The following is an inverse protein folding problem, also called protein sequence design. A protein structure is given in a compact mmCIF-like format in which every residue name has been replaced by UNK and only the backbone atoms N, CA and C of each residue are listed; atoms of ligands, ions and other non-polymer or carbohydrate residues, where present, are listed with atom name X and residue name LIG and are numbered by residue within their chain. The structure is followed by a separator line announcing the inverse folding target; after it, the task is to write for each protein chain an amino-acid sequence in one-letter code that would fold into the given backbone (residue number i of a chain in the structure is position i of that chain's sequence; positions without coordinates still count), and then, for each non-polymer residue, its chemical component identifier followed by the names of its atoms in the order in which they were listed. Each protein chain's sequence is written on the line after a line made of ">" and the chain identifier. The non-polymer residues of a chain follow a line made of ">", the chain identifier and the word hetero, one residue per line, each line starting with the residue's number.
data_IF_383819820314
#
_entry.id   IF_383819820314
#
_cell.length_a   1.000
_cell.length_b   1.000
_cell.length_c   1.000
_cell.angle_alpha   90.00
_cell.angle_beta   90.00
_cell.angle_gamma   90.00
#
_symmetry.space_group_name_H-M   'P 1'
#
loop_
_entity.id
_entity.type
_entity.pdbx_description
1 polymer ?
#
# COMPACT_ATOMS: atom_id res chain seq x y z
N UNK A 1 18.19 2.51 -22.01
CA UNK A 1 18.46 3.88 -20.87
C UNK A 1 16.96 3.67 -19.89
N UNK A 2 15.68 3.91 -21.02
CA UNK A 2 14.30 3.87 -20.56
C UNK A 2 13.75 2.82 -18.89
N UNK A 3 14.65 1.40 -19.22
CA UNK A 3 13.73 0.36 -18.51
C UNK A 3 14.62 -0.33 -17.62
N UNK A 4 15.66 0.42 -17.26
CA UNK A 4 17.33 0.51 -16.12
C UNK A 4 16.21 1.02 -14.41
N UNK A 5 16.11 2.15 -15.26
CA UNK A 5 15.76 3.03 -13.94
C UNK A 5 14.09 2.05 -13.24
N UNK A 6 13.27 1.57 -14.01
CA UNK A 6 12.20 1.00 -13.73
C UNK A 6 12.26 -0.28 -12.96
N UNK A 7 12.98 -0.98 -13.51
CA UNK A 7 13.70 -2.55 -12.86
C UNK A 7 14.35 -2.56 -11.47
N UNK A 8 15.47 -0.96 -11.53
CA UNK A 8 15.44 -0.87 -10.27
C UNK A 8 14.77 -0.58 -8.89
N UNK A 9 13.95 0.60 -9.44
CA UNK A 9 12.90 0.82 -8.58
C UNK A 9 11.89 -0.61 -8.32
N UNK A 10 11.47 -1.68 -9.18
CA UNK A 10 10.93 -2.33 -8.87
C UNK A 10 11.56 -3.74 -7.77
N UNK A 11 12.51 -3.28 -8.24
CA UNK A 11 13.75 -4.13 -6.91
C UNK A 11 13.72 -3.68 -5.58
N UNK A 12 13.56 -2.48 -5.39
CA UNK A 12 13.90 -1.99 -4.08
C UNK A 12 12.26 -1.92 -3.61
N UNK A 13 11.18 -2.07 -4.48
CA UNK A 13 10.10 -2.14 -4.26
C UNK A 13 9.83 -3.56 -3.31
N UNK A 14 9.64 -4.52 -4.02
CA UNK A 14 10.02 -5.88 -3.48
C UNK A 14 10.72 -6.17 -2.53
N UNK A 15 11.63 -5.56 -2.15
CA UNK A 15 12.35 -5.58 -0.95
C UNK A 15 11.64 -5.21 0.26
N UNK A 16 11.56 -3.60 0.10
CA UNK A 16 10.73 -2.80 1.13
C UNK A 16 9.58 -3.47 1.34
N UNK A 17 8.53 -3.99 0.25
CA UNK A 17 7.21 -4.92 0.73
C UNK A 17 7.26 -5.99 1.72
N UNK A 18 8.59 -6.54 1.42
CA UNK A 18 8.85 -8.04 1.86
C UNK A 18 9.39 -7.54 3.43
N UNK A 19 10.04 -6.77 3.55
CA UNK A 19 10.14 -5.71 5.00
C UNK A 19 9.07 -5.38 5.90
N UNK A 20 8.30 -4.78 5.20
CA UNK A 20 7.01 -4.16 5.75
C UNK A 20 5.66 -5.27 5.75
N UNK A 21 5.81 -6.44 5.16
CA UNK A 21 5.17 -7.34 5.44
C UNK A 21 5.65 -8.52 6.51
N UNK A 22 7.00 -8.67 6.84
CA UNK A 22 7.48 -9.46 7.93
C UNK A 22 7.33 -8.57 9.29
N UNK A 23 7.22 -7.25 9.39
CA UNK A 23 7.32 -6.21 10.58
C UNK A 23 6.02 -6.17 10.44
N UNK A 24 5.12 -6.53 10.14
CA UNK A 24 3.56 -6.19 10.14
C UNK A 24 2.96 -8.13 10.34
N UNK A 25 3.79 -9.02 10.58
CA UNK A 25 3.33 -9.80 10.62
C UNK A 25 3.80 -10.21 12.19
N UNK A 26 5.10 -10.04 12.64
CA UNK A 26 5.75 -9.85 14.08
C UNK A 26 4.68 -8.75 14.58
N UNK A 27 4.86 -7.71 14.69
CA UNK A 27 3.62 -7.06 14.71
C UNK A 27 2.38 -7.71 15.13
N UNK A 28 2.07 -8.82 14.66
CA UNK A 28 0.54 -9.34 14.50
C UNK A 28 0.58 -10.54 15.56
N UNK A 29 1.91 -10.92 15.66
CA UNK A 29 1.96 -11.75 16.77
C UNK A 29 2.41 -11.49 18.12
N UNK A 30 3.04 -9.99 18.32
CA UNK A 30 2.97 -9.97 19.62
C UNK A 30 1.14 -9.37 19.89
N UNK A 31 0.38 -8.89 19.47
CA UNK A 31 -0.57 -8.59 19.81
C UNK A 31 -1.23 -9.74 19.94
N UNK A 32 -1.43 -10.66 19.16
CA UNK A 32 -1.68 -11.92 19.96
C UNK A 32 -1.64 -12.70 21.02
N UNK A 33 -0.48 -12.37 21.27
CA UNK A 33 0.42 -12.68 22.04
C UNK A 33 -0.24 -11.46 23.81
N UNK A 34 -0.49 -10.67 23.11
CA UNK A 34 -1.26 -9.44 24.83
C UNK A 34 0.31 -9.06 24.97
N UNK A 35 1.72 -8.99 23.94
CA UNK A 35 3.01 -8.29 24.64
C UNK A 35 2.90 -6.84 23.48
N UNK A 36 1.49 -6.83 23.08
CA UNK A 36 1.90 -5.03 22.27
C UNK A 36 1.97 -4.24 23.08
N UNK A 37 2.59 -2.94 23.02
CA UNK A 37 3.30 -1.66 23.49
C UNK A 37 2.78 -0.84 22.58
N UNK A 38 2.98 0.77 23.80
CA UNK A 38 2.66 1.60 22.78
C UNK A 38 3.25 1.95 21.80
N UNK A 39 5.25 1.49 21.95
CA UNK A 39 5.85 1.74 20.61
C UNK A 39 5.59 0.97 19.08
N UNK A 40 4.79 0.29 19.32
CA UNK A 40 4.30 -1.04 18.53
C UNK A 40 3.24 -0.28 17.76
N UNK A 41 2.39 0.60 18.20
CA UNK A 41 1.19 1.11 17.66
C UNK A 41 1.83 2.08 16.64
N UNK A 42 2.77 3.03 17.07
CA UNK A 42 3.25 3.62 16.04
C UNK A 42 4.32 3.14 15.11
N UNK A 43 4.63 1.75 15.59
CA UNK A 43 5.63 1.04 14.10
C UNK A 43 4.26 0.61 13.31
N UNK A 44 2.78 -0.02 13.54
CA UNK A 44 2.14 -0.10 13.01
C UNK A 44 1.93 1.12 11.73
N UNK A 45 1.43 1.85 12.51
CA UNK A 45 0.99 3.00 12.23
C UNK A 45 1.54 3.67 11.03
N UNK A 46 3.07 3.63 11.17
CA UNK A 46 4.44 3.57 10.58
C UNK A 46 4.49 3.01 9.25
N UNK A 47 4.63 1.65 9.77
CA UNK A 47 4.55 0.59 8.34
C UNK A 47 3.18 0.74 7.08
N UNK A 48 2.02 0.74 7.93
CA UNK A 48 0.76 1.00 7.32
C UNK A 48 0.84 2.18 6.38
N UNK A 49 1.39 3.28 6.70
CA UNK A 49 1.56 4.57 6.19
C UNK A 49 2.39 4.43 4.61
N UNK A 50 3.93 3.69 5.02
CA UNK A 50 4.71 3.71 3.92
C UNK A 50 4.40 2.62 3.06
N UNK A 51 3.30 1.40 3.29
CA UNK A 51 3.35 0.64 2.33
C UNK A 51 1.91 1.35 1.62
N UNK A 52 1.44 1.54 2.10
CA UNK A 52 0.35 2.26 1.19
C UNK A 52 0.77 3.21 0.14
N UNK A 53 1.71 4.06 0.49
CA UNK A 53 2.84 5.29 -0.17
C UNK A 53 3.47 4.66 -1.34
N UNK A 54 4.24 3.20 -0.84
CA UNK A 54 4.51 2.16 -2.09
C UNK A 54 3.53 1.80 -2.78
N UNK A 55 2.44 1.90 -2.63
CA UNK A 55 1.34 0.82 -3.52
C UNK A 55 0.91 2.35 -4.07
N UNK A 56 0.64 3.46 -3.91
CA UNK A 56 0.58 4.54 -4.71
C UNK A 56 1.59 5.23 -5.38
N UNK A 57 2.50 5.08 -5.14
CA UNK A 57 3.79 4.60 -6.33
C UNK A 57 3.49 4.05 -7.48
N UNK A 58 3.45 2.69 -7.08
CA UNK A 58 2.84 1.18 -7.88
C UNK A 58 1.94 1.85 -9.13
N UNK A 59 0.97 2.06 -8.45
CA UNK A 59 0.06 2.62 -9.03
C UNK A 59 -0.04 4.04 -9.92
N UNK A 60 0.41 5.03 -9.82
CA UNK A 60 0.64 5.95 -10.27
C UNK A 60 2.09 5.41 -11.74
N UNK A 61 2.69 4.33 -11.43
CA UNK A 61 3.44 3.48 -12.56
C UNK A 61 2.54 3.11 -13.36
N UNK A 62 1.95 2.53 -12.92
CA UNK A 62 0.81 1.74 -13.62
C UNK A 62 -0.12 2.46 -14.58
N UNK A 63 -0.90 3.59 -13.61
CA UNK A 63 -1.50 4.46 -14.96
C UNK A 63 -0.94 5.06 -16.23
N UNK A 64 0.52 5.51 -15.08
CA UNK A 64 1.10 6.55 -16.60
C UNK A 64 1.87 5.15 -18.06
N UNK A 65 2.07 3.88 -17.61
CA UNK A 65 1.72 3.03 -18.39
C UNK A 65 0.47 2.92 -19.34
N UNK A 66 -0.30 2.65 -18.50
CA UNK A 66 -1.80 2.96 -19.49
C UNK A 66 -2.30 4.07 -20.18
N UNK A 67 -1.93 5.14 -19.64
CA UNK A 67 -1.91 6.63 -20.49
C UNK A 67 -1.44 7.37 -20.54
N UNK A 68 -0.39 7.45 -20.51
CA UNK A 68 0.86 8.16 -20.85
C UNK A 68 1.55 9.20 -19.77
N UNK A 69 0.37 9.50 -18.47
CA UNK A 69 0.90 10.70 -17.11
C UNK A 69 0.15 9.98 -16.40
N UNK A 70 0.76 10.61 -15.58
CA UNK A 70 0.09 10.41 -13.82
C UNK A 70 -1.28 11.11 -13.48
N UNK A 71 -1.75 10.74 -12.23
CA UNK A 71 -2.70 11.65 -11.86
C UNK A 71 -1.84 12.56 -10.57
N UNK A 72 -3.14 13.68 -10.17
CA UNK A 72 -2.37 14.69 -9.66
C UNK A 72 -2.14 14.47 -7.73
N UNK A 73 -3.58 13.38 -7.52
CA UNK A 73 -4.23 12.54 -6.33
C UNK A 73 -3.90 11.17 -6.19
N UNK A 74 -3.67 10.46 -4.81
CA UNK A 74 -4.04 8.69 -4.78
C UNK A 74 -4.92 8.86 -5.16
N UNK A 75 -6.39 9.51 -4.63
CA UNK A 75 -7.65 8.71 -4.96
C UNK A 75 -8.05 8.56 -6.47
N UNK A 76 -7.58 9.88 -7.49
CA UNK A 76 -7.47 9.99 -8.41
C UNK A 76 -7.21 8.86 -9.45
N UNK A 77 -5.89 8.57 -8.95
CA UNK A 77 -5.18 7.59 -9.50
C UNK A 77 -5.91 6.37 -9.72
N UNK A 78 -6.28 5.57 -8.58
CA UNK A 78 -7.51 4.48 -8.33
C UNK A 78 -8.43 4.29 -9.33
N UNK A 79 -9.01 5.59 -9.32
CA UNK A 79 -9.96 5.85 -10.06
C UNK A 79 -9.77 5.37 -11.56
N UNK A 80 -8.89 6.19 -11.80
CA UNK A 80 -8.69 6.17 -13.25
C UNK A 80 -7.79 4.51 -13.57
N UNK A 81 -7.53 4.03 -12.83
CA UNK A 81 -6.72 2.55 -12.72
C UNK A 81 -8.36 1.71 -12.74
N UNK A 82 -9.20 2.08 -12.35
CA UNK A 82 -10.25 1.22 -12.32
C UNK A 82 -10.68 1.41 -14.10
N UNK A 83 -10.87 2.92 -14.46
CA UNK A 83 -11.35 3.16 -16.04
C UNK A 83 -10.41 2.64 -16.68
N UNK A 84 -9.73 1.99 -16.33
CA UNK A 84 -8.62 1.35 -16.99
C UNK A 84 -8.80 -0.56 -16.64
N UNK A 85 -9.55 -0.57 -16.38
CA UNK A 85 -9.80 -2.35 -15.91
C UNK A 85 -8.76 -2.77 -15.15
N UNK A 86 -7.60 -1.91 -14.82
CA UNK A 86 -6.56 -2.62 -14.27
C UNK A 86 -7.11 -2.84 -12.02
N UNK A 87 -8.03 -2.34 -11.90
CA UNK A 87 -8.77 -2.85 -10.56
C UNK A 87 -10.08 -2.94 -10.53
N UNK A 88 -10.90 -3.67 -9.79
CA UNK A 88 -12.59 -3.57 -9.77
C UNK A 88 -13.15 -2.61 -9.33
N UNK A 89 -14.31 -2.23 -9.46
CA UNK A 89 -15.38 -1.62 -8.25
C UNK A 89 -14.89 -1.55 -6.85
N UNK A 90 -15.10 -2.93 -6.51
CA UNK A 90 -14.52 -2.90 -5.16
C UNK A 90 -13.45 -2.86 -4.73
N UNK A 91 -12.49 -2.95 -5.58
CA UNK A 91 -10.67 -2.74 -4.99
C UNK A 91 -11.02 -1.16 -4.88
N UNK A 92 -11.44 -0.23 -5.80
CA UNK A 92 -11.63 0.88 -5.83
C UNK A 92 -12.30 1.47 -4.34
N UNK A 93 -13.26 0.91 -4.13
CA UNK A 93 -13.58 1.56 -2.71
C UNK A 93 -13.22 0.62 -1.51
N UNK A 94 -12.29 -0.23 -1.52
CA UNK A 94 -11.04 -0.44 -0.50
C UNK A 94 -9.83 0.56 -0.57
N UNK A 95 -9.77 1.05 -1.62
CA UNK A 95 -8.79 1.72 -1.57
C UNK A 95 -9.12 3.36 -0.97
N UNK A 96 -10.04 3.89 -1.38
CA UNK A 96 -10.73 5.02 -0.59
C UNK A 96 -10.88 4.66 0.61
N UNK A 97 -11.26 3.34 1.36
CA UNK A 97 -10.75 3.42 2.92
C UNK A 97 -9.38 3.57 3.07
N UNK A 98 -8.51 2.85 2.41
CA UNK A 98 -7.26 2.89 2.51
C UNK A 98 -6.33 3.82 2.35
N UNK A 99 -6.44 4.84 1.49
CA UNK A 99 -6.02 6.46 1.16
C UNK A 99 -6.40 7.05 2.54
N UNK A 100 -8.17 7.20 2.87
CA UNK A 100 -8.16 7.80 4.31
C UNK A 100 -7.72 7.61 5.48
N UNK A 101 -7.48 5.96 5.71
CA UNK A 101 -6.58 6.08 6.79
C UNK A 101 -5.27 6.50 6.67
N UNK A 102 -4.25 6.49 5.33
CA UNK A 102 -3.54 6.95 5.68
C UNK A 102 -2.96 8.55 5.58
N UNK A 103 -4.21 9.41 5.05
CA UNK A 103 -4.30 10.39 5.49
C UNK A 103 -4.29 11.39 6.57
N UNK A 104 -5.32 10.47 7.41
CA UNK A 104 -5.50 10.12 8.98
C UNK A 104 -4.45 10.19 9.72
N UNK A 105 -3.25 9.28 9.45
CA UNK A 105 -2.23 8.63 9.90
C UNK A 105 -1.11 9.96 9.51
N UNK A 106 -0.85 10.51 8.94
CA UNK A 106 -0.19 11.61 8.21
C UNK A 106 -0.75 13.14 9.28
N UNK A 107 -2.00 13.80 9.12
CA UNK A 107 -2.12 14.66 9.35
C UNK A 107 -2.16 14.49 10.95
N UNK A 108 -2.06 14.04 11.90
CA UNK A 108 -2.23 13.97 13.32
C UNK A 108 -3.45 14.86 14.21
N UNK A 109 -4.82 15.38 13.32
CA UNK A 109 -6.07 15.44 13.68
C UNK A 109 -7.08 14.83 14.43
N UNK A 110 -6.79 13.69 14.02
CA UNK A 110 -7.46 12.67 14.18
C UNK A 110 -6.70 11.57 15.37
N UNK A 111 -7.44 11.32 16.59
CA UNK A 111 -6.95 10.28 17.24
C UNK A 111 -7.75 8.96 16.77
N UNK A 112 -6.22 8.39 16.16
CA UNK A 112 -6.97 7.49 14.86
C UNK A 112 -7.27 6.74 16.10
N UNK A 113 -8.66 5.91 16.04
CA UNK A 113 -9.09 4.98 17.76
C UNK A 113 -7.70 3.58 17.03
N UNK A 114 -7.11 3.22 18.59
CA UNK A 114 -6.02 2.12 18.34
C UNK A 114 -6.76 1.32 18.37
N UNK A 115 -8.45 0.80 18.01
CA UNK A 115 -9.01 -0.40 18.22
C UNK A 115 -9.37 -0.70 16.27
N UNK A 116 -8.79 0.52 15.77
CA UNK A 116 -9.00 0.26 14.48
C UNK A 116 -7.50 -0.07 13.93
N UNK A 117 -6.45 -0.08 14.37
CA UNK A 117 -5.01 -0.44 14.07
C UNK A 117 -5.12 -2.10 14.28
N UNK A 118 -5.54 -1.90 15.68
CA UNK A 118 -5.67 -3.57 15.89
C UNK A 118 -6.41 -4.35 15.42
N UNK A 119 -7.24 -4.07 14.73
CA UNK A 119 -8.81 -4.49 14.05
C UNK A 119 -7.39 -5.15 12.77
N UNK A 120 -6.91 -3.86 11.44
CA UNK A 120 -6.37 -3.97 10.96
C UNK A 120 -5.00 -5.34 10.98
N UNK A 121 -4.49 -4.72 11.96
CA UNK A 121 -3.09 -6.48 12.27
C UNK A 121 -4.05 -7.72 12.81
N UNK A 122 -4.61 -7.88 13.56
CA UNK A 122 -5.75 -8.86 14.62
C UNK A 122 -6.20 -9.98 12.91
N UNK A 123 -6.61 -8.78 11.96
CA UNK A 123 -7.14 -9.64 10.80
C UNK A 123 -6.45 -9.67 9.18
N UNK A 124 -5.48 -9.07 9.64
CA UNK A 124 -4.57 -8.91 8.61
C UNK A 124 -5.01 -8.30 7.19
N UNK A 125 -5.74 -7.36 7.42
CA UNK A 125 -6.39 -6.16 6.45
C UNK A 125 -5.17 -5.56 5.36
N UNK A 126 -3.48 -5.62 6.50
CA UNK A 126 -2.45 -5.36 5.23
C UNK A 126 -2.23 -5.84 4.45
N UNK A 127 -2.02 -7.33 4.02
CA UNK A 127 -2.33 -8.38 3.24
C UNK A 127 -2.78 -7.68 1.81
N UNK A 128 -3.80 -6.78 1.89
CA UNK A 128 -4.39 -6.22 0.63
C UNK A 128 -3.65 -5.40 0.11
N UNK A 129 -2.47 -4.33 0.78
CA UNK A 129 -1.28 -3.68 0.37
C UNK A 129 -0.42 -4.91 -0.89
N UNK A 130 -0.04 -6.00 0.04
CA UNK A 130 0.48 -6.77 -0.95
C UNK A 130 0.14 -7.64 -1.92
N UNK A 131 -1.06 -7.90 -2.25
CA UNK A 131 -1.89 -8.39 -3.28
C UNK A 131 -1.83 -7.45 -4.25
N UNK A 132 -2.30 -6.05 -3.89
CA UNK A 132 -2.12 -5.07 -4.74
C UNK A 132 -0.37 -4.77 -5.76
N UNK A 133 0.31 -4.76 -4.31
CA UNK A 133 1.52 -4.13 -5.15
C UNK A 133 2.15 -5.59 -6.04
N UNK A 134 1.71 -6.68 -5.51
CA UNK A 134 2.06 -7.65 -6.42
C UNK A 134 1.59 -7.65 -7.67
N UNK A 135 0.93 -7.32 -7.94
CA UNK A 135 -0.22 -7.23 -9.33
C UNK A 135 0.62 -6.38 -10.06
N UNK A 136 0.73 -5.07 -9.37
CA UNK A 136 1.31 -4.08 -10.17
C UNK A 136 2.40 -3.99 -10.53
N UNK A 137 3.60 -5.06 -9.66
CA UNK A 137 4.38 -5.43 -10.31
C UNK A 137 4.80 -6.46 -11.58
N UNK A 138 4.09 -7.23 -11.45
CA UNK A 138 3.17 -7.93 -12.44
C UNK A 138 2.79 -7.49 -13.82
N UNK A 139 2.30 -6.00 -13.41
CA UNK A 139 1.92 -5.62 -15.02
C UNK A 139 2.68 -4.78 -15.40
N UNK A 140 3.74 -4.30 -14.22
CA UNK A 140 5.11 -3.33 -14.78
C UNK A 140 6.37 -3.87 -15.39
N UNK A 141 6.83 -5.31 -14.83
CA UNK A 141 7.85 -6.17 -15.52
C UNK A 141 7.19 -6.91 -17.32
N UNK A 142 5.88 -7.04 -17.36
CA UNK A 142 5.30 -7.60 -18.31
C UNK A 142 5.64 -6.55 -19.70
N UNK A 143 5.97 -5.34 -19.25
CA UNK A 143 6.17 -4.17 -20.74
C UNK A 143 7.71 -4.88 -21.19
N UNK A 144 8.48 -5.82 -21.40
CA UNK A 144 9.49 -5.95 -21.99
C UNK A 144 9.68 -6.81 -22.83
N UNK A 145 8.25 -7.29 -23.49
CA UNK A 145 8.24 -8.29 -24.88
C UNK A 145 7.34 -7.43 -25.46
#
# INVERSE_FOLDING_TARGET
>A
MKNEGLQLYLAEVLKHKKKYLTELDELREDLLADNFKSRDYLATERLLQIFTELCIGLAKHCLKKAQGHSATDAYQTFSLLKEHGLISSDQLMQWKKIIGLRNGLVHDYLNIDLLIIEHIIRQRQYLQLDVFSSKAVDILQKADV
#
